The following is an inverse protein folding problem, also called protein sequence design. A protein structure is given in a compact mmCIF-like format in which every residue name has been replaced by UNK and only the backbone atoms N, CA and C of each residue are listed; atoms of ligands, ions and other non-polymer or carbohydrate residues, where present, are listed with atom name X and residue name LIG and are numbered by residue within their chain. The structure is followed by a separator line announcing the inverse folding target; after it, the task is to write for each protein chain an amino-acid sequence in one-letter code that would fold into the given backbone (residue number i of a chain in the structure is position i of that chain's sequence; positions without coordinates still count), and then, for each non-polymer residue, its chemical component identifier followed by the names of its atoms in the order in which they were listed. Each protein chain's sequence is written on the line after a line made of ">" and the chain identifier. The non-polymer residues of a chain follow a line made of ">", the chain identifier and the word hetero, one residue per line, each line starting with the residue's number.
data_IF_363877866354
#
_entry.id   IF_363877866354
#
_cell.length_a   1.000
_cell.length_b   1.000
_cell.length_c   1.000
_cell.angle_alpha   90.00
_cell.angle_beta   90.00
_cell.angle_gamma   90.00
#
_symmetry.space_group_name_H-M   'P 1'
#
loop_
_entity.id
_entity.type
_entity.pdbx_description
1 polymer ?
#
# COMPACT_ATOMS: atom_id res chain seq x y z
N UNK A 1 -5.42 -15.17 13.15
CA UNK A 1 -5.97 -14.10 12.04
C UNK A 1 -4.65 -13.01 11.75
N UNK A 2 -4.50 -12.83 10.24
CA UNK A 2 -3.43 -12.39 9.72
C UNK A 2 -3.63 -11.07 9.41
N UNK A 3 -2.60 -10.41 9.24
CA UNK A 3 -2.45 -8.99 8.38
C UNK A 3 -2.42 -9.10 7.37
N UNK A 4 -2.58 -8.52 6.26
CA UNK A 4 -2.12 -8.71 4.90
C UNK A 4 -0.94 -7.06 4.54
N UNK A 5 0.10 -7.29 4.58
CA UNK A 5 0.50 -6.06 3.99
C UNK A 5 1.30 -6.38 2.57
N UNK A 6 0.74 -5.09 1.38
CA UNK A 6 1.34 -5.04 0.19
C UNK A 6 1.97 -3.88 -0.15
N UNK A 7 3.66 -4.59 -0.62
CA UNK A 7 4.54 -3.47 -0.19
C UNK A 7 5.22 -3.62 0.71
N UNK A 8 5.25 -4.99 1.00
CA UNK A 8 6.39 -5.28 2.48
C UNK A 8 7.61 -5.13 2.76
N UNK A 9 8.39 -5.13 1.38
CA UNK A 9 9.53 -4.93 1.24
C UNK A 9 9.71 -3.50 1.34
N UNK A 10 9.18 -2.61 1.35
CA UNK A 10 9.31 -1.04 1.38
C UNK A 10 9.31 -0.24 2.96
N UNK A 11 10.35 0.77 3.18
CA UNK A 11 10.49 1.07 4.26
C UNK A 11 9.25 0.79 5.51
N UNK A 12 8.16 1.65 4.88
CA UNK A 12 6.22 1.39 6.17
C UNK A 12 6.31 -0.16 6.02
N UNK A 13 6.25 -0.40 4.94
CA UNK A 13 5.66 -2.24 5.40
C UNK A 13 6.58 -2.93 5.87
N UNK A 14 7.75 -2.33 5.88
CA UNK A 14 9.25 -3.77 6.88
C UNK A 14 8.85 -3.55 8.04
N UNK A 15 8.57 -2.12 7.84
CA UNK A 15 8.36 -1.35 9.96
C UNK A 15 7.18 -2.17 10.52
N UNK A 16 5.92 -1.67 9.57
CA UNK A 16 4.86 -2.31 10.08
C UNK A 16 4.78 -3.79 10.73
N UNK A 17 5.48 -4.53 9.30
CA UNK A 17 5.57 -5.84 9.49
C UNK A 17 6.23 -6.93 10.98
N UNK A 18 7.64 -5.71 10.94
CA UNK A 18 8.50 -6.19 12.14
C UNK A 18 7.53 -5.63 13.24
N UNK A 19 6.91 -4.45 13.21
CA UNK A 19 6.05 -3.87 14.57
C UNK A 19 4.76 -4.99 14.46
N UNK A 20 4.15 -5.24 13.77
CA UNK A 20 3.21 -6.56 14.36
C UNK A 20 3.62 -7.73 14.58
N UNK A 21 4.31 -8.50 13.90
CA UNK A 21 5.33 -9.55 14.51
C UNK A 21 5.87 -9.50 16.09
N UNK A 22 6.87 -8.17 16.73
CA UNK A 22 7.00 -7.79 18.01
C UNK A 22 6.07 -7.72 18.83
N UNK A 23 4.31 -7.65 18.33
CA UNK A 23 3.74 -7.61 19.11
C UNK A 23 2.87 -8.81 19.71
N UNK A 24 3.40 -9.84 18.58
CA UNK A 24 3.06 -11.10 18.83
C UNK A 24 1.69 -11.12 17.77
N UNK A 25 1.32 -10.57 16.70
CA UNK A 25 0.15 -10.58 15.67
C UNK A 25 1.48 -11.30 14.13
N UNK A 26 0.15 -11.46 13.80
CA UNK A 26 0.45 -13.10 12.07
C UNK A 26 0.61 -11.74 11.22
N UNK A 27 1.38 -11.79 10.12
CA UNK A 27 1.06 -11.42 8.87
C UNK A 27 1.60 -11.66 7.92
N UNK A 28 1.10 -11.81 6.83
CA UNK A 28 1.12 -12.21 5.41
C UNK A 28 1.67 -11.26 4.58
N UNK A 29 2.90 -11.54 3.85
CA UNK A 29 3.77 -10.41 3.20
C UNK A 29 3.60 -10.23 1.55
N UNK A 30 3.66 -9.10 0.99
CA UNK A 30 3.31 -9.53 -0.20
C UNK A 30 4.45 -8.42 -0.72
N UNK A 31 4.69 -8.44 -1.68
CA UNK A 31 6.13 -8.05 -2.69
C UNK A 31 6.81 -8.58 -3.65
N UNK A 32 7.47 -7.87 -4.81
CA UNK A 32 7.87 -8.48 -6.01
C UNK A 32 9.39 -8.68 -5.93
N UNK A 33 10.35 -8.02 -4.75
CA UNK A 33 11.60 -9.13 -4.72
C UNK A 33 11.85 -9.68 -3.91
N UNK A 34 11.85 -11.16 -4.41
CA UNK A 34 11.50 -12.79 -3.78
C UNK A 34 12.17 -12.46 -2.62
N UNK A 35 13.98 -12.28 -2.92
CA UNK A 35 15.50 -12.24 -1.78
C UNK A 35 14.55 -11.43 -0.85
N UNK A 36 14.57 -10.03 -0.77
CA UNK A 36 13.68 -9.27 0.45
C UNK A 36 13.23 -10.00 1.13
N UNK A 37 11.81 -10.30 0.37
CA UNK A 37 10.35 -10.65 0.83
C UNK A 37 10.62 -12.01 1.92
N UNK A 38 11.46 -12.74 1.10
CA UNK A 38 11.78 -13.75 1.79
C UNK A 38 13.05 -14.19 3.26
N UNK A 39 13.76 -13.11 2.99
CA UNK A 39 14.22 -12.61 4.75
C UNK A 39 14.03 -12.26 5.47
N UNK A 40 12.62 -10.71 4.64
CA UNK A 40 11.56 -10.55 5.57
C UNK A 40 10.83 -11.28 6.37
N UNK A 41 10.36 -12.73 5.60
CA UNK A 41 9.51 -13.05 6.33
C UNK A 41 10.22 -14.27 7.24
N UNK A 42 11.38 -14.80 7.19
CA UNK A 42 12.03 -15.71 7.84
C UNK A 42 12.53 -14.75 9.14
N UNK A 43 12.69 -13.72 9.13
CA UNK A 43 13.33 -12.62 10.52
C UNK A 43 12.01 -12.78 11.71
N UNK A 44 10.64 -12.47 10.96
CA UNK A 44 9.49 -12.48 11.81
C UNK A 44 8.75 -13.35 11.42
N UNK A 45 8.98 -14.94 11.10
CA UNK A 45 8.17 -15.75 10.99
C UNK A 45 6.95 -15.95 10.50
N UNK A 46 6.96 -14.94 9.00
CA UNK A 46 5.67 -14.84 8.35
C UNK A 46 5.49 -15.63 7.32
N UNK A 47 4.29 -15.68 6.62
CA UNK A 47 3.88 -16.20 5.21
C UNK A 47 4.22 -14.85 4.12
N UNK A 48 4.70 -15.48 3.02
CA UNK A 48 4.45 -14.51 1.98
C UNK A 48 3.98 -14.91 0.57
N UNK A 49 4.04 -13.89 -0.20
CA UNK A 49 3.16 -14.27 -1.97
C UNK A 49 4.58 -12.86 -2.60
N UNK A 50 4.96 -13.60 -3.07
CA UNK A 50 6.30 -13.08 -4.93
C UNK A 50 5.11 -12.51 -5.29
N UNK A 51 4.47 -11.23 -5.84
CA UNK A 51 3.75 -11.02 -7.32
C UNK A 51 3.79 -9.01 -7.46
N UNK A 52 3.98 -8.77 -8.57
CA UNK A 52 3.21 -7.08 -8.87
C UNK A 52 1.84 -6.96 -8.52
N UNK A 53 1.46 -6.25 -7.70
CA UNK A 53 0.38 -5.31 -7.88
C UNK A 53 -0.79 -4.98 -9.01
N UNK A 54 0.40 -5.25 -10.23
CA UNK A 54 0.10 -4.29 -11.86
C UNK A 54 -0.04 -5.97 -12.47
N UNK A 55 0.65 -7.13 -12.00
CA UNK A 55 -0.11 -8.08 -12.81
C UNK A 55 -1.55 -8.73 -12.55
N UNK A 56 -1.83 -9.22 -14.01
CA UNK A 56 -3.21 -9.84 -13.95
C UNK A 56 -3.36 -10.79 -12.80
N UNK A 57 -4.65 -10.55 -12.29
CA UNK A 57 -5.12 -12.29 -11.20
C UNK A 57 -4.22 -11.86 -9.69
N UNK A 58 -3.17 -11.03 -9.37
CA UNK A 58 -2.11 -10.95 -8.25
C UNK A 58 -3.16 -10.69 -7.01
N UNK A 59 -4.29 -10.56 -7.11
CA UNK A 59 -5.03 -10.70 -5.56
C UNK A 59 -5.87 -12.37 -5.50
N UNK A 60 -5.58 -12.86 -6.96
CA UNK A 60 -6.14 -14.19 -6.48
C UNK A 60 -5.10 -14.92 -6.14
N UNK A 61 -3.83 -14.55 -6.66
CA UNK A 61 -2.77 -15.24 -6.27
C UNK A 61 -2.38 -15.28 -4.68
N UNK A 62 -2.27 -13.99 -4.33
CA UNK A 62 -2.50 -14.17 -2.52
C UNK A 62 -3.45 -14.48 -2.10
N UNK A 63 -4.42 -14.61 -2.58
CA UNK A 63 -5.67 -15.23 -1.63
C UNK A 63 -5.81 -16.61 -1.88
N UNK A 64 -4.47 -17.35 -3.24
CA UNK A 64 -4.72 -18.80 -3.32
C UNK A 64 -3.58 -19.34 -2.41
N UNK A 65 -2.38 -18.21 -1.91
CA UNK A 65 -1.65 -18.42 -1.23
C UNK A 65 -1.91 -18.54 0.57
N UNK A 66 -3.06 -17.41 0.85
CA UNK A 66 -3.42 -17.15 1.95
C UNK A 66 -4.41 -18.86 2.36
N UNK A 67 -4.63 -19.39 1.55
CA UNK A 67 -6.03 -20.38 1.54
C UNK A 67 -7.03 -19.65 2.44
N UNK A 68 -7.41 -20.64 2.77
CA UNK A 68 -8.79 -20.30 4.16
C UNK A 68 -8.04 -19.24 5.31
N UNK A 69 -7.05 -19.10 5.78
CA UNK A 69 -6.53 -18.15 6.27
C UNK A 69 -7.40 -16.66 7.09
N UNK A 70 -8.19 -16.40 7.74
CA UNK A 70 -8.89 -15.11 7.87
C UNK A 70 -7.93 -13.71 7.88
N UNK A 71 -7.92 -12.83 7.53
CA UNK A 71 -7.48 -11.87 7.78
C UNK A 71 -8.34 -10.52 8.16
N UNK A 72 -7.66 -9.84 9.35
CA UNK A 72 -8.40 -8.41 10.09
C UNK A 72 -7.77 -7.62 9.92
N UNK A 73 -6.60 -7.63 9.15
CA UNK A 73 -5.91 -6.19 8.55
C UNK A 73 -5.48 -6.47 7.29
N UNK A 74 -5.76 -5.07 6.71
CA UNK A 74 -5.36 -4.92 5.44
C UNK A 74 -4.21 -3.33 5.52
N UNK A 75 -3.25 -3.44 5.21
CA UNK A 75 -2.02 -2.49 4.86
C UNK A 75 -1.55 -2.13 3.33
N UNK A 76 -2.00 -1.08 2.66
CA UNK A 76 -1.48 -1.28 1.40
C UNK A 76 -0.15 -0.03 0.78
N UNK A 77 1.03 -0.80 1.11
CA UNK A 77 1.94 0.33 1.47
C UNK A 77 3.12 0.23 0.39
N UNK A 78 2.28 -0.11 -0.93
CA UNK A 78 2.58 0.13 -2.47
C UNK A 78 2.54 1.54 -2.60
N UNK A 79 3.32 2.09 -3.67
CA UNK A 79 3.50 3.74 -4.26
C UNK A 79 4.82 3.86 -5.08
N UNK A 80 4.28 4.76 -5.81
CA UNK A 80 5.78 5.33 -6.11
C UNK A 80 5.91 6.93 -5.96
N UNK A 81 6.88 7.53 -6.52
CA UNK A 81 7.01 9.42 -6.49
C UNK A 81 7.73 9.44 -7.82
N UNK A 82 6.42 10.00 -9.20
CA UNK A 82 6.99 10.37 -10.18
C UNK A 82 7.11 11.53 -10.13
N UNK A 83 7.77 12.50 -10.18
CA UNK A 83 7.98 13.53 -10.28
C UNK A 83 8.56 14.16 -11.96
N UNK A 84 7.50 14.99 -12.42
CA UNK A 84 7.78 15.80 -14.16
C UNK A 84 7.08 17.28 -13.90
N UNK A 85 8.08 18.18 -14.88
CA UNK A 85 7.06 19.35 -14.95
C UNK A 85 5.47 18.69 -15.89
N UNK A 86 4.95 19.55 -15.70
CA UNK A 86 3.60 19.25 -16.35
C UNK A 86 3.82 19.15 -17.69
N UNK A 87 4.70 20.63 -18.54
CA UNK A 87 4.94 20.24 -19.91
C UNK A 87 5.46 19.16 -20.47
N UNK A 88 6.07 18.34 -19.29
CA UNK A 88 6.63 16.82 -20.25
C UNK A 88 6.20 15.22 -20.14
N UNK A 89 4.73 15.86 -18.91
CA UNK A 89 4.05 14.71 -18.01
C UNK A 89 3.33 14.18 -19.63
N UNK A 90 3.52 12.78 -19.57
CA UNK A 90 2.04 11.76 -20.72
C UNK A 90 0.94 11.73 -19.98
N UNK A 91 0.16 10.94 -20.66
CA UNK A 91 -1.05 9.88 -20.46
C UNK A 91 -0.99 9.18 -19.32
N UNK A 92 0.23 8.29 -20.25
CA UNK A 92 0.75 7.17 -19.39
C UNK A 92 1.35 7.19 -18.83
N UNK A 93 2.31 8.33 -17.98
CA UNK A 93 2.42 8.76 -16.16
C UNK A 93 1.54 8.53 -15.09
N UNK A 94 0.46 9.48 -15.63
CA UNK A 94 -0.88 9.29 -15.35
C UNK A 94 -1.37 7.74 -14.85
N UNK A 95 -1.88 7.31 -15.75
CA UNK A 95 -2.14 5.97 -16.46
C UNK A 95 -1.79 4.89 -15.25
N UNK A 96 -0.32 4.93 -15.15
CA UNK A 96 0.39 3.73 -14.53
C UNK A 96 0.48 4.30 -13.01
N UNK A 97 0.63 5.85 -12.63
CA UNK A 97 0.58 5.81 -11.42
C UNK A 97 -1.28 5.88 -10.46
N UNK A 98 -1.93 5.65 -11.66
CA UNK A 98 -3.72 5.69 -11.14
C UNK A 98 -3.29 4.25 -10.58
N UNK A 99 -3.33 3.40 -11.26
CA UNK A 99 -3.07 1.27 -11.42
C UNK A 99 -2.42 1.25 -10.16
N UNK A 100 -1.03 2.09 -10.33
CA UNK A 100 -0.18 1.47 -8.93
C UNK A 100 -0.85 1.93 -7.91
N UNK A 101 -1.44 2.85 -7.38
CA UNK A 101 -1.88 3.63 -6.31
C UNK A 101 -3.17 3.71 -5.66
N UNK A 102 -4.05 3.03 -6.95
CA UNK A 102 -5.66 3.41 -6.70
C UNK A 102 -6.22 1.97 -7.49
N UNK A 103 -5.93 1.80 -8.51
CA UNK A 103 -6.84 0.80 -9.09
C UNK A 103 -6.47 -0.70 -8.19
N UNK A 104 -5.37 -0.99 -8.71
CA UNK A 104 -4.85 -2.20 -7.42
C UNK A 104 -5.09 -2.33 -5.91
N UNK A 105 -5.35 -1.17 -5.60
CA UNK A 105 -5.70 -1.24 -3.92
C UNK A 105 -7.12 -1.26 -3.81
N UNK A 106 -8.00 -0.61 -4.77
CA UNK A 106 -9.64 -1.28 -4.73
C UNK A 106 -9.35 -2.65 -5.38
N UNK A 107 -8.54 -3.39 -6.02
CA UNK A 107 -8.90 -4.84 -6.26
C UNK A 107 -8.90 -5.96 -4.97
N UNK A 108 -7.71 -5.53 -4.39
CA UNK A 108 -7.36 -6.00 -3.45
C UNK A 108 -8.01 -5.79 -2.18
N UNK A 109 -8.75 -4.57 -2.55
CA UNK A 109 -9.71 -4.37 -1.44
C UNK A 109 -10.89 -4.97 -1.36
N UNK A 110 -11.58 -5.17 -2.81
CA UNK A 110 -12.46 -5.76 -3.06
C UNK A 110 -12.70 -7.48 -3.06
N UNK A 111 -11.15 -7.98 -2.68
CA UNK A 111 -10.86 -9.51 -2.64
C UNK A 111 -11.42 -10.12 -1.44
N UNK A 112 -10.77 -8.83 -0.37
CA UNK A 112 -10.37 -8.55 1.20
C UNK A 112 -11.85 -8.46 1.89
N UNK A 113 -12.88 -8.08 1.29
CA UNK A 113 -13.82 -7.52 1.90
C UNK A 113 -14.55 -7.96 2.69
N UNK A 114 -15.13 -9.66 2.38
CA UNK A 114 -15.57 -10.24 3.22
C UNK A 114 -15.25 -11.18 4.34
N UNK A 115 -13.44 -11.23 4.43
CA UNK A 115 -12.90 -11.45 5.52
C UNK A 115 -12.69 -10.94 6.27
N UNK A 116 -12.33 -9.33 5.98
CA UNK A 116 -12.41 -8.45 6.89
C UNK A 116 -13.43 -7.89 7.64
N UNK A 117 -14.77 -8.06 7.27
CA UNK A 117 -15.99 -8.09 7.48
C UNK A 117 -16.45 -8.65 8.41
N UNK A 118 -16.25 -10.52 8.33
CA UNK A 118 -16.56 -11.13 9.33
C UNK A 118 -15.60 -11.11 10.37
N UNK A 119 -14.56 -10.41 10.19
CA UNK A 119 -13.38 -10.04 11.56
C UNK A 119 -13.12 -8.94 11.76
N UNK A 120 -14.55 -8.01 11.77
CA UNK A 120 -14.07 -6.96 12.11
C UNK A 120 -12.72 -6.13 12.29
N UNK A 121 -12.40 -5.95 10.98
CA UNK A 121 -11.14 -5.79 10.00
C UNK A 121 -10.90 -4.49 10.31
N UNK A 122 -9.63 -4.41 9.52
CA UNK A 122 -8.92 -2.39 9.60
C UNK A 122 -8.32 -2.75 8.33
N UNK A 123 -9.06 -1.28 7.55
CA UNK A 123 -7.85 -0.82 6.07
C UNK A 123 -6.74 0.20 6.53
N UNK A 124 -5.99 0.18 5.89
CA UNK A 124 -5.24 1.34 5.84
C UNK A 124 -4.41 1.86 4.90
N UNK A 125 -4.37 2.83 4.24
CA UNK A 125 -4.16 3.45 2.71
C UNK A 125 -3.28 4.36 3.08
N UNK A 126 -2.02 4.49 2.20
CA UNK A 126 -1.20 5.50 2.27
C UNK A 126 -1.47 6.87 0.99
N UNK A 127 -1.73 8.13 1.50
CA UNK A 127 -1.87 9.49 0.56
C UNK A 127 -0.07 9.73 0.88
N UNK A 128 -0.19 11.19 0.58
CA UNK A 128 1.08 12.10 1.01
C UNK A 128 0.48 13.72 1.12
N UNK A 129 1.16 14.32 1.82
CA UNK A 129 1.17 15.90 2.41
C UNK A 129 0.64 16.27 0.87
N UNK A 130 1.47 16.00 -0.03
CA UNK A 130 1.79 16.66 -1.39
C UNK A 130 0.06 17.19 -2.38
N UNK A 131 -0.72 16.10 -1.27
CA UNK A 131 -1.87 15.58 -2.36
C UNK A 131 -3.15 16.98 -1.61
N UNK A 132 -2.29 17.77 -0.72
CA UNK A 132 -3.47 18.71 -0.24
C UNK A 132 -3.11 20.19 -0.23
N UNK A 133 -1.18 19.87 0.13
CA UNK A 133 -0.38 21.33 0.13
C UNK A 133 -0.01 21.79 -1.44
N UNK A 134 0.02 20.95 -2.34
CA UNK A 134 1.06 21.09 -3.44
C UNK A 134 1.86 21.05 -3.30
N UNK A 135 3.13 20.64 -4.07
CA UNK A 135 4.17 20.62 -4.32
C UNK A 135 4.67 20.80 -5.33
N UNK A 136 5.90 21.59 -6.54
CA UNK A 136 6.13 21.83 -7.77
C UNK A 136 6.37 19.98 -8.38
N UNK A 137 6.24 20.02 -9.91
CA UNK A 137 6.39 18.45 -10.33
C UNK A 137 5.87 17.49 -9.63
N UNK A 138 4.48 17.56 -8.57
CA UNK A 138 4.15 16.53 -8.02
C UNK A 138 2.99 16.31 -8.54
N UNK A 139 2.39 16.71 -9.52
CA UNK A 139 0.83 16.50 -10.05
C UNK A 139 0.47 14.91 -10.51
N UNK A 140 1.36 14.26 -11.13
CA UNK A 140 1.16 13.01 -11.31
C UNK A 140 0.86 12.31 -9.90
N UNK A 141 1.82 12.10 -9.04
CA UNK A 141 1.62 11.85 -7.52
C UNK A 141 0.40 12.05 -6.83
N UNK A 142 0.75 13.50 -6.56
CA UNK A 142 -0.84 14.23 -5.83
C UNK A 142 -1.72 13.40 -6.48
N UNK A 143 -2.14 13.89 -7.76
CA UNK A 143 -3.67 13.29 -8.44
C UNK A 143 -4.27 11.73 -7.54
N UNK A 144 -3.21 10.66 -7.82
CA UNK A 144 -3.69 9.74 -7.81
C UNK A 144 -3.60 9.58 -6.00
N UNK A 145 -3.08 10.12 -5.68
CA UNK A 145 -2.95 10.05 -3.69
C UNK A 145 -4.26 10.83 -3.12
N UNK A 146 -4.67 11.89 -4.03
CA UNK A 146 -5.70 12.48 -3.91
C UNK A 146 -7.20 11.64 -3.78
N UNK A 147 -7.01 11.28 -5.40
CA UNK A 147 -7.63 9.68 -5.14
C UNK A 147 -7.55 8.61 -4.31
N UNK A 148 -6.40 8.38 -3.55
CA UNK A 148 -6.95 7.31 -2.27
C UNK A 148 -7.21 8.22 -1.09
N UNK A 149 -7.53 9.22 -1.23
CA UNK A 149 -8.09 10.30 -0.12
C UNK A 149 -9.64 9.75 -0.05
N UNK A 150 -10.22 10.38 -1.41
CA UNK A 150 -11.66 10.18 -2.09
C UNK A 150 -12.05 8.54 -1.54
N UNK A 151 -11.37 7.60 -2.15
CA UNK A 151 -11.83 6.66 -1.84
C UNK A 151 -12.01 6.15 -0.51
N UNK A 152 -11.06 6.49 0.38
CA UNK A 152 -10.52 6.18 1.96
C UNK A 152 -12.08 6.43 2.64
N UNK A 153 -12.24 7.61 1.91
CA UNK A 153 -13.60 8.46 2.92
C UNK A 153 -14.90 7.97 2.53
N UNK A 154 -14.86 7.35 1.19
CA UNK A 154 -15.96 6.59 0.97
C UNK A 154 -16.34 5.48 0.89
N UNK A 155 -15.45 4.71 1.29
CA UNK A 155 -15.12 3.31 1.95
C UNK A 155 -15.23 3.09 3.48
N UNK A 156 -15.08 4.01 4.25
CA UNK A 156 -14.99 4.28 5.25
C UNK A 156 -16.75 4.39 5.98
N UNK A 157 -17.49 5.30 5.29
CA UNK A 157 -18.78 5.06 5.05
C UNK A 157 -19.84 4.30 4.68
N UNK A 158 -18.72 3.34 3.62
CA UNK A 158 -19.89 2.27 3.49
C UNK A 158 -19.76 1.02 4.10
N UNK A 159 -18.27 0.80 4.52
CA UNK A 159 -17.64 0.15 5.32
C UNK A 159 -18.51 -0.68 6.87
N UNK A 160 -18.69 1.12 7.28
CA UNK A 160 -18.82 0.96 8.40
C UNK A 160 -20.13 0.01 8.91
N UNK A 161 -20.36 -0.48 10.31
CA UNK A 161 -19.73 -0.63 11.22
C UNK A 161 -18.30 -1.11 11.12
N UNK A 162 -18.38 -2.52 10.36
CA UNK A 162 -17.84 -4.05 10.14
C UNK A 162 -16.49 -3.72 10.13
N UNK A 163 -16.12 -2.62 9.10
CA UNK A 163 -14.72 -2.12 8.87
C UNK A 163 -14.61 -1.11 9.16
N UNK A 164 -12.93 -0.78 9.64
CA UNK A 164 -12.76 0.67 9.38
C UNK A 164 -11.37 1.01 8.24
N UNK A 165 -11.76 2.37 7.80
CA UNK A 165 -10.40 2.46 6.72
C UNK A 165 -10.05 3.90 7.15
N UNK A 166 -8.84 3.79 7.20
CA UNK A 166 -7.82 5.07 7.06
C UNK A 166 -7.03 5.18 6.38
N UNK A 167 -6.47 6.72 6.24
CA UNK A 167 -5.80 6.81 5.58
C UNK A 167 -4.53 7.65 5.88
N UNK A 168 -3.18 7.49 5.75
CA UNK A 168 -1.94 8.42 6.20
C UNK A 168 -1.71 9.23 4.66
N UNK A 169 -1.86 10.02 5.19
CA UNK A 169 -0.35 11.00 4.37
C UNK A 169 0.70 11.56 5.00
N UNK A 170 1.77 11.16 4.67
CA UNK A 170 3.17 11.26 5.25
C UNK A 170 3.63 12.29 4.58
N UNK A 171 4.47 13.13 5.44
CA UNK A 171 5.96 13.85 4.73
C UNK A 171 6.98 13.48 4.05
N UNK A 172 7.83 13.78 3.80
CA UNK A 172 8.97 13.31 3.33
C UNK A 172 9.81 12.66 4.20
N UNK A 173 9.05 11.47 4.09
CA UNK A 173 9.56 9.79 5.33
C UNK A 173 10.84 9.57 4.40
N UNK A 174 12.33 9.42 5.35
CA UNK A 174 13.30 8.51 4.76
C UNK A 174 13.21 7.05 4.14
N UNK A 175 13.46 7.22 2.76
CA UNK A 175 13.16 5.66 2.49
C UNK A 175 13.98 5.35 0.80
N UNK A 176 14.12 4.33 0.29
CA UNK A 176 14.40 4.22 -1.21
C UNK A 176 13.94 4.57 -2.01
N UNK A 177 12.80 5.31 -2.03
CA UNK A 177 12.09 5.77 -3.14
C UNK A 177 11.80 7.66 -2.81
N UNK A 178 12.21 7.90 -1.68
CA UNK A 178 12.35 9.43 -1.35
C UNK A 178 14.02 9.62 -1.33
N UNK A 179 15.04 8.96 -1.49
CA UNK A 179 16.46 8.89 -1.57
C UNK A 179 16.76 10.43 -2.84
N UNK A 180 16.02 9.96 -4.06
CA UNK A 180 16.88 11.41 -4.76
C UNK A 180 16.24 12.92 -4.51
N UNK A 181 14.98 13.12 -4.03
CA UNK A 181 14.20 13.69 -3.35
C UNK A 181 15.68 14.31 -2.07
N UNK A 182 15.61 13.35 -1.37
CA UNK A 182 16.35 13.87 0.39
C UNK A 182 17.69 14.75 -0.88
N UNK A 183 18.36 13.96 -1.28
CA UNK A 183 19.83 14.49 -2.31
C UNK A 183 19.41 16.05 -2.71
N UNK A 184 18.79 15.70 -3.25
CA UNK A 184 18.63 17.46 -3.93
C UNK A 184 17.93 18.65 -3.75
N UNK A 185 17.45 18.42 -2.43
CA UNK A 185 16.65 19.56 -1.46
C UNK A 185 17.90 19.13 0.15
N UNK A 186 18.16 20.94 -0.46
CA UNK A 186 19.18 21.21 0.56
C UNK A 186 18.29 21.69 2.14
N UNK A 187 18.76 20.87 3.15
CA UNK A 187 18.27 20.78 4.36
C UNK A 187 18.58 22.78 5.17
#
# INVERSE_FOLDING_TARGET
>A
MKKLILGATGSIGSSLAKKIAKDGGEVHLVGRDEVSLSNLAKEINATYTTCDVLEENFSDKIFNDLGNTPINGLAYCVGSIDLKPIKITKKSDYMQSFNLNLISAVEIIRKATDSLKQNKGSIVLFSTVAARRGFTNHSIVSSAKGAVEGLTVSLAAELAPNIRVNCIAPSLTKSKISQPILKSTPI
#
